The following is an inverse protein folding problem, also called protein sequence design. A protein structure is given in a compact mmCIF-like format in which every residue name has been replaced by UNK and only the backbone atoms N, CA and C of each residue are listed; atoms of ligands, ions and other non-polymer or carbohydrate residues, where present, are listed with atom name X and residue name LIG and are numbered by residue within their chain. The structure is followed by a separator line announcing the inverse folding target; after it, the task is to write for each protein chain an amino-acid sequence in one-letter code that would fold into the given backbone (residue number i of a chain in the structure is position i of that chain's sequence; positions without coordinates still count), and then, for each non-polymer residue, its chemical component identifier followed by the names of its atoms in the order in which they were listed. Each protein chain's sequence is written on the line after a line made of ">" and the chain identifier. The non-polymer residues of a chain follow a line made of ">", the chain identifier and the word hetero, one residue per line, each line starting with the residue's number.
data_IF_623694095301
#
_entry.id   IF_623694095301
#
_cell.length_a   1.000
_cell.length_b   1.000
_cell.length_c   1.000
_cell.angle_alpha   90.00
_cell.angle_beta   90.00
_cell.angle_gamma   90.00
#
_symmetry.space_group_name_H-M   'P 1'
#
loop_
_entity.id
_entity.type
_entity.pdbx_description
1 polymer ?
#
# COMPACT_ATOMS: atom_id res chain seq x y z
N UNK A 1 -21.85 -12.40 24.81
CA UNK A 1 -21.98 -13.60 23.79
C UNK A 1 -21.31 -13.87 22.59
N UNK A 2 -20.38 -14.57 22.25
CA UNK A 2 -19.08 -14.78 21.50
C UNK A 2 -19.62 -15.25 20.06
N UNK A 3 -20.07 -14.26 19.62
CA UNK A 3 -20.59 -14.96 18.31
C UNK A 3 -20.10 -15.33 17.18
N UNK A 4 -20.78 -16.46 16.57
CA UNK A 4 -19.47 -17.42 16.15
C UNK A 4 -18.94 -16.70 14.92
N UNK A 5 -17.35 -16.36 15.04
CA UNK A 5 -16.80 -16.55 13.81
C UNK A 5 -16.96 -16.74 12.55
N UNK A 6 -16.88 -16.77 11.46
CA UNK A 6 -17.30 -17.33 10.75
C UNK A 6 -15.89 -17.90 10.57
N UNK A 7 -14.93 -18.72 11.13
CA UNK A 7 -13.90 -19.54 11.02
C UNK A 7 -13.36 -19.99 9.32
N UNK A 8 -14.13 -20.46 8.96
CA UNK A 8 -13.93 -20.08 6.89
C UNK A 8 -13.02 -18.87 6.29
N UNK A 9 -13.40 -17.66 6.99
CA UNK A 9 -12.79 -16.75 6.70
C UNK A 9 -11.03 -16.47 7.01
N UNK A 10 -11.11 -17.35 8.01
CA UNK A 10 -9.43 -16.64 8.62
C UNK A 10 -8.27 -18.05 8.39
N UNK A 11 -7.39 -17.15 8.17
CA UNK A 11 -6.16 -18.08 8.04
C UNK A 11 -5.50 -18.03 9.52
N UNK A 12 -5.82 -19.61 10.08
CA UNK A 12 -4.89 -19.20 11.86
C UNK A 12 -3.86 -19.14 11.63
N UNK A 13 -3.03 -20.07 10.52
CA UNK A 13 -1.38 -19.94 10.70
C UNK A 13 -1.16 -18.69 10.93
N UNK A 14 -1.79 -17.95 9.96
CA UNK A 14 -0.83 -16.14 9.65
C UNK A 14 -1.63 -15.03 11.17
N UNK A 15 -2.10 -15.84 12.35
CA UNK A 15 -2.69 -15.13 13.14
C UNK A 15 -1.74 -14.65 13.84
N UNK A 16 -1.05 -15.79 14.51
CA UNK A 16 0.33 -15.35 15.47
C UNK A 16 1.51 -15.86 15.13
N UNK A 17 2.02 -16.47 14.17
CA UNK A 17 3.44 -16.67 13.34
C UNK A 17 3.44 -15.53 11.80
N UNK A 18 4.97 -15.34 11.47
CA UNK A 18 4.89 -14.98 10.10
C UNK A 18 5.29 -13.35 10.20
N UNK A 19 6.30 -12.83 9.03
CA UNK A 19 6.30 -11.53 9.00
C UNK A 19 5.11 -11.27 7.39
N UNK A 20 4.51 -9.29 7.68
CA UNK A 20 4.14 -8.97 6.31
C UNK A 20 4.83 -8.31 5.87
N UNK A 21 5.24 -8.20 4.50
CA UNK A 21 6.34 -7.59 3.76
C UNK A 21 5.86 -7.23 2.97
N UNK A 22 6.23 -5.84 2.88
CA UNK A 22 6.10 -4.65 1.73
C UNK A 22 7.03 -4.61 0.75
N UNK A 23 7.80 -4.33 -0.19
CA UNK A 23 8.64 -3.45 -0.99
C UNK A 23 8.08 -2.60 -2.05
N UNK A 24 8.94 -1.54 -2.25
CA UNK A 24 8.62 -0.49 -2.95
C UNK A 24 10.29 -0.12 -3.64
N UNK A 25 10.60 -0.58 -5.12
CA UNK A 25 11.55 0.31 -5.77
C UNK A 25 11.41 1.21 -6.51
N UNK A 26 11.86 2.39 -6.19
CA UNK A 26 11.99 4.15 -7.21
C UNK A 26 13.29 3.52 -7.74
N UNK A 27 13.10 4.07 -9.33
CA UNK A 27 14.72 3.69 -10.04
C UNK A 27 14.16 4.85 -11.13
N UNK A 28 15.56 5.79 -11.21
CA UNK A 28 15.53 6.59 -12.60
C UNK A 28 15.64 5.84 -13.70
N UNK A 29 15.19 5.38 -14.40
CA UNK A 29 15.32 4.87 -15.62
C UNK A 29 15.99 5.63 -16.23
N UNK A 30 16.33 6.77 -16.75
CA UNK A 30 16.34 7.96 -17.64
C UNK A 30 16.20 9.21 -17.30
N UNK A 31 16.48 10.71 -17.85
CA UNK A 31 16.81 11.76 -17.51
C UNK A 31 15.49 11.90 -17.20
N UNK A 32 14.26 11.37 -18.43
CA UNK A 32 13.01 12.02 -18.17
C UNK A 32 11.83 10.78 -17.41
N UNK A 33 12.29 9.79 -17.45
CA UNK A 33 11.87 8.39 -16.70
C UNK A 33 11.69 7.99 -15.51
N UNK A 34 11.28 7.68 -14.64
CA UNK A 34 11.28 7.20 -13.21
C UNK A 34 10.11 6.02 -13.47
N UNK A 35 10.96 4.92 -12.60
CA UNK A 35 10.02 3.85 -12.83
C UNK A 35 9.67 3.06 -11.16
N UNK A 36 8.69 3.39 -10.71
CA UNK A 36 8.33 2.75 -9.55
C UNK A 36 7.75 1.04 -9.59
N UNK A 37 8.58 0.02 -8.64
CA UNK A 37 7.36 -0.93 -8.59
C UNK A 37 7.25 -1.14 -7.35
N UNK A 38 5.84 -2.10 -6.48
CA UNK A 38 5.58 -2.51 -5.14
C UNK A 38 5.19 -3.94 -5.60
N UNK A 39 5.33 -4.65 -4.36
CA UNK A 39 5.11 -5.83 -4.19
C UNK A 39 4.95 -6.06 -2.68
N UNK A 40 3.46 -6.86 -2.47
CA UNK A 40 3.52 -7.36 -1.15
C UNK A 40 2.51 -8.31 -1.36
N UNK A 41 2.00 -9.25 -0.20
CA UNK A 41 1.22 -10.59 -0.56
C UNK A 41 0.08 -10.49 -1.31
N UNK A 42 -0.07 -9.42 -1.56
CA UNK A 42 -1.78 -9.14 -2.38
C UNK A 42 -1.69 -8.40 -3.27
N UNK A 43 -0.57 -7.51 -4.02
CA UNK A 43 -0.27 -6.97 -4.79
C UNK A 43 0.89 -6.97 -5.44
N UNK A 44 1.32 -6.78 -6.91
CA UNK A 44 1.79 -6.67 -7.33
C UNK A 44 1.66 -5.54 -8.65
N UNK A 45 2.38 -4.32 -8.66
CA UNK A 45 2.42 -3.12 -9.61
C UNK A 45 3.48 -2.52 -9.99
N UNK A 46 3.37 -2.24 -10.87
CA UNK A 46 4.51 -0.91 -11.83
C UNK A 46 3.98 0.18 -12.36
N UNK A 47 4.19 1.26 -12.13
CA UNK A 47 4.36 2.85 -12.40
C UNK A 47 5.82 3.44 -13.17
N UNK A 48 5.24 3.61 -14.58
CA UNK A 48 6.43 4.92 -15.44
C UNK A 48 5.44 5.74 -15.41
N UNK A 49 6.45 6.75 -14.89
CA UNK A 49 6.16 8.54 -15.00
C UNK A 49 7.01 8.79 -15.97
N UNK A 50 6.35 9.96 -16.37
CA UNK A 50 7.79 10.14 -17.48
C UNK A 50 7.33 12.07 -16.92
N UNK A 51 8.32 12.72 -17.27
CA UNK A 51 8.31 14.55 -17.34
C UNK A 51 9.73 15.34 -17.91
N UNK A 52 8.91 16.53 -18.01
CA UNK A 52 10.01 17.52 -19.09
C UNK A 52 11.09 18.24 -17.74
N UNK A 53 10.95 17.98 -16.35
CA UNK A 53 11.63 17.95 -15.39
C UNK A 53 10.75 18.80 -14.58
N UNK A 54 9.57 19.73 -15.05
CA UNK A 54 8.66 20.30 -14.42
C UNK A 54 7.29 20.00 -14.46
N UNK A 55 6.95 19.32 -15.61
CA UNK A 55 5.82 18.57 -16.05
C UNK A 55 5.52 17.26 -16.05
N UNK A 56 4.65 16.35 -15.01
CA UNK A 56 4.47 15.11 -15.83
C UNK A 56 3.85 14.95 -17.65
N UNK A 57 4.51 14.36 -18.39
CA UNK A 57 4.28 14.23 -19.72
C UNK A 57 3.70 12.97 -20.62
N UNK A 58 3.84 12.13 -18.72
CA UNK A 58 3.67 10.75 -19.46
C UNK A 58 2.99 9.79 -18.04
N UNK A 59 2.19 9.05 -18.26
CA UNK A 59 2.23 8.28 -16.82
C UNK A 59 1.44 6.71 -17.34
N UNK A 60 2.26 5.65 -17.03
CA UNK A 60 1.20 4.35 -17.54
C UNK A 60 1.69 3.64 -15.98
N UNK A 61 0.35 2.79 -15.82
CA UNK A 61 0.78 1.61 -14.61
C UNK A 61 0.29 -0.01 -15.30
N UNK A 62 0.96 -0.94 -14.56
CA UNK A 62 0.63 -2.31 -15.14
C UNK A 62 0.42 -2.88 -13.73
N UNK A 63 -0.66 -4.13 -13.66
CA UNK A 63 -1.10 -4.76 -12.81
C UNK A 63 -1.09 -6.40 -13.40
N UNK A 64 0.32 -6.88 -12.71
CA UNK A 64 1.03 -8.02 -12.39
C UNK A 64 0.51 -9.01 -11.52
N UNK A 65 -0.29 -8.80 -10.38
CA UNK A 65 -1.14 -9.69 -9.64
C UNK A 65 -1.74 -8.55 -8.80
N UNK A 66 -2.56 -9.41 -8.38
CA UNK A 66 -3.97 -8.05 -8.06
C UNK A 66 -4.85 -8.89 -7.16
N UNK A 67 -5.94 -8.29 -6.40
CA UNK A 67 -6.64 -9.31 -5.95
C UNK A 67 -8.15 -9.25 -6.64
N UNK A 68 -8.80 -8.28 -7.26
CA UNK A 68 -9.75 -8.28 -8.03
C UNK A 68 -9.89 -8.20 -9.27
N UNK A 69 -10.69 -8.74 -10.29
CA UNK A 69 -10.75 -8.54 -11.55
C UNK A 69 -10.50 -6.68 -12.19
N UNK A 70 -11.12 -6.17 -11.46
CA UNK A 70 -11.64 -4.51 -11.64
C UNK A 70 -10.42 -3.96 -10.93
N UNK A 71 -9.19 -4.12 -11.11
CA UNK A 71 -8.10 -3.70 -10.56
C UNK A 71 -7.14 -3.60 -11.95
N UNK A 72 -7.41 -4.81 -12.83
CA UNK A 72 -6.73 -4.46 -14.05
C UNK A 72 -6.77 -3.14 -14.97
N UNK A 73 -8.44 -2.66 -14.83
CA UNK A 73 -8.80 -1.25 -14.78
C UNK A 73 -7.99 0.49 -14.40
N UNK A 74 -7.28 0.05 -13.30
CA UNK A 74 -7.47 0.46 -12.17
C UNK A 74 -6.17 2.13 -12.74
N UNK A 75 -5.03 1.33 -13.61
CA UNK A 75 -4.01 2.00 -14.50
C UNK A 75 -4.71 3.35 -15.22
N UNK A 76 -5.88 3.26 -15.59
CA UNK A 76 -6.62 4.39 -16.44
C UNK A 76 -6.52 5.42 -15.55
N UNK A 77 -7.11 5.38 -14.49
CA UNK A 77 -7.76 6.29 -13.16
C UNK A 77 -6.34 7.64 -13.47
N UNK A 78 -5.30 7.33 -13.91
CA UNK A 78 -3.93 7.96 -13.67
C UNK A 78 -3.93 9.08 -15.08
N UNK A 79 -4.97 8.50 -15.74
CA UNK A 79 -4.74 9.92 -17.20
C UNK A 79 -4.37 11.50 -16.77
N UNK A 80 -5.37 11.61 -15.31
CA UNK A 80 -5.54 13.04 -15.57
C UNK A 80 -3.99 14.10 -14.68
N UNK A 81 -3.20 12.77 -14.51
CA UNK A 81 -1.46 13.12 -14.27
C UNK A 81 -1.06 13.86 -15.20
N UNK A 82 -1.10 13.62 -16.22
CA UNK A 82 -0.44 14.05 -17.65
C UNK A 82 -0.99 15.66 -17.51
N UNK A 83 0.11 16.65 -17.96
CA UNK A 83 -0.30 18.21 -18.06
C UNK A 83 0.03 18.09 -16.84
N UNK A 84 0.01 17.86 -15.56
CA UNK A 84 0.11 18.13 -14.00
C UNK A 84 1.73 18.43 -13.48
N UNK A 85 1.85 19.62 -12.80
CA UNK A 85 3.34 20.22 -12.05
C UNK A 85 3.91 19.12 -11.35
N UNK A 86 5.29 18.31 -11.48
CA UNK A 86 6.07 17.31 -10.22
C UNK A 86 5.87 18.21 -8.87
N UNK A 87 5.81 17.30 -7.89
CA UNK A 87 5.64 17.75 -6.02
C UNK A 87 6.28 17.12 -5.53
N UNK A 88 7.29 17.55 -4.94
CA UNK A 88 8.30 16.94 -4.12
C UNK A 88 7.62 16.11 -2.62
N UNK A 89 6.79 15.93 -2.55
CA UNK A 89 5.83 15.39 -1.64
C UNK A 89 5.19 14.71 -1.89
N UNK A 90 4.84 13.22 -1.88
CA UNK A 90 4.29 12.18 -2.51
C UNK A 90 3.14 12.24 -2.36
N UNK A 91 2.69 12.90 -1.10
CA UNK A 91 1.25 12.93 -0.66
C UNK A 91 0.44 14.11 -1.93
N UNK A 92 1.46 15.14 -2.11
CA UNK A 92 0.45 16.04 -2.89
C UNK A 92 0.03 15.65 -4.19
N UNK A 93 0.18 14.30 -4.91
CA UNK A 93 -0.87 13.76 -5.53
C UNK A 93 -1.95 13.62 -5.55
N UNK A 94 -2.70 13.93 -4.16
CA UNK A 94 -4.00 13.89 -3.60
C UNK A 94 -4.84 15.48 -3.49
N UNK A 95 -4.04 16.80 -4.41
CA UNK A 95 -4.54 17.67 -5.22
C UNK A 95 -4.46 17.46 -6.31
N UNK A 96 -3.52 16.56 -7.15
CA UNK A 96 -4.08 16.31 -8.76
C UNK A 96 -4.67 15.55 -9.05
N UNK A 97 -5.36 14.35 -8.48
CA UNK A 97 -6.10 13.78 -8.97
C UNK A 97 -7.19 13.38 -8.06
N UNK A 98 -8.51 12.70 -8.02
CA UNK A 98 -9.31 12.32 -7.44
C UNK A 98 -9.21 11.07 -6.72
N UNK A 99 -8.80 10.62 -5.79
CA UNK A 99 -7.89 9.76 -4.80
C UNK A 99 -9.20 8.58 -4.44
N UNK A 100 -10.26 9.08 -4.98
CA UNK A 100 -11.45 7.93 -4.23
C UNK A 100 -11.93 6.89 -5.46
N UNK A 101 -11.14 7.54 -6.79
CA UNK A 101 -11.55 7.30 -7.77
C UNK A 101 -10.18 6.27 -8.46
N UNK A 102 -9.34 6.00 -7.30
CA UNK A 102 -7.78 5.39 -7.77
C UNK A 102 -7.98 4.09 -7.39
N UNK A 103 -6.74 3.36 -7.39
CA UNK A 103 -6.64 2.00 -6.95
C UNK A 103 -5.44 3.02 -5.83
N UNK A 104 -5.68 2.55 -3.95
CA UNK A 104 -4.94 3.53 -3.20
C UNK A 104 -3.63 2.77 -3.33
N UNK A 105 -2.98 1.49 -3.68
CA UNK A 105 -1.29 1.23 -3.96
C UNK A 105 -0.75 1.82 -5.44
N UNK A 106 -1.43 1.86 -6.27
CA UNK A 106 -0.92 2.82 -7.40
C UNK A 106 -1.03 4.17 -7.66
N UNK A 107 -2.19 4.46 -6.61
CA UNK A 107 -1.48 5.69 -6.09
C UNK A 107 -1.18 6.43 -5.37
N UNK A 108 -0.46 5.27 -4.37
CA UNK A 108 0.31 5.99 -3.96
C UNK A 108 2.01 5.60 -4.16
N UNK A 109 2.04 4.49 -5.08
CA UNK A 109 3.01 4.74 -5.95
C UNK A 109 3.27 5.55 -7.11
N UNK A 110 2.45 5.61 -7.43
CA UNK A 110 2.41 7.32 -8.57
C UNK A 110 2.89 8.51 -7.87
N UNK A 111 2.54 8.79 -6.35
CA UNK A 111 3.24 9.69 -5.60
C UNK A 111 4.64 9.77 -5.48
N UNK A 112 5.03 8.61 -4.91
CA UNK A 112 6.00 8.43 -4.75
C UNK A 112 7.55 8.28 -6.09
N UNK A 113 6.50 7.73 -7.49
CA UNK A 113 7.37 8.34 -8.30
C UNK A 113 7.70 9.35 -8.71
N UNK A 114 6.81 10.32 -8.77
CA UNK A 114 6.56 11.72 -9.03
C UNK A 114 7.50 12.19 -7.50
N UNK A 115 7.39 12.21 -6.59
CA UNK A 115 8.24 12.77 -5.61
C UNK A 115 9.82 12.13 -5.66
N UNK A 116 10.23 11.15 -6.16
CA UNK A 116 11.49 10.40 -6.44
C UNK A 116 11.94 11.32 -8.19
N UNK A 117 11.14 11.15 -8.61
CA UNK A 117 11.58 12.27 -9.64
C UNK A 117 12.08 13.54 -9.83
N UNK A 118 11.57 14.80 -8.75
CA UNK A 118 12.10 15.51 -8.30
C UNK A 118 13.06 15.52 -7.60
N UNK A 119 13.16 14.68 -6.52
CA UNK A 119 14.42 14.45 -5.81
C UNK A 119 15.98 14.19 -6.50
N UNK A 120 16.08 13.85 -7.74
CA UNK A 120 16.80 13.34 -8.49
C UNK A 120 17.54 12.42 -8.45
N UNK A 121 18.03 11.83 -7.05
CA UNK A 121 17.88 10.18 -6.77
C UNK A 121 18.01 9.25 -7.89
N UNK A 122 19.30 8.27 -8.29
CA UNK A 122 19.24 7.23 -8.99
C UNK A 122 18.06 5.93 -8.56
N UNK A 123 18.48 6.19 -7.79
CA UNK A 123 17.46 4.74 -7.30
C UNK A 123 17.25 4.92 -5.52
N UNK A 124 15.80 4.30 -5.06
CA UNK A 124 15.49 4.44 -3.56
C UNK A 124 14.92 3.34 -3.65
N UNK A 125 14.90 2.74 -2.36
CA UNK A 125 14.21 0.49 -2.13
C UNK A 125 13.48 0.87 -0.70
N UNK A 126 12.33 0.89 -0.61
CA UNK A 126 11.77 0.75 0.56
C UNK A 126 11.38 -0.91 0.80
N UNK A 127 11.30 -1.10 2.32
CA UNK A 127 10.99 -2.09 2.40
C UNK A 127 10.17 -2.05 4.25
N UNK A 128 9.43 -2.63 4.14
CA UNK A 128 8.13 -2.68 5.43
C UNK A 128 8.32 -4.16 5.81
N UNK A 129 8.32 -4.47 7.22
CA UNK A 129 8.00 -5.41 7.66
C UNK A 129 7.64 -5.21 8.98
N UNK A 130 6.08 -6.17 8.56
CA UNK A 130 4.76 -6.00 9.85
C UNK A 130 5.22 -7.44 10.70
N UNK A 131 5.34 -7.44 12.00
CA UNK A 131 5.02 -8.84 12.94
C UNK A 131 3.68 -9.25 12.72
N UNK A 132 3.43 -10.33 12.96
CA UNK A 132 2.36 -10.73 13.49
C UNK A 132 1.37 -10.64 14.03
N UNK A 133 0.18 -10.47 14.15
CA UNK A 133 -0.97 -10.05 14.90
C UNK A 133 -2.14 -11.06 15.18
N UNK A 134 -2.36 -11.12 16.43
CA UNK A 134 -3.38 -11.86 17.35
C UNK A 134 -4.25 -11.04 16.71
N UNK A 135 -5.48 -12.33 16.56
CA UNK A 135 -6.85 -11.78 16.27
C UNK A 135 -7.27 -11.61 17.42
N UNK A 136 -7.49 -10.35 18.49
CA UNK A 136 -8.31 -10.23 19.27
C UNK A 136 -9.99 -10.48 19.88
N UNK A 137 -10.70 -10.10 18.21
CA UNK A 137 -11.77 -10.47 18.09
C UNK A 137 -12.68 -9.91 16.73
N UNK A 138 -13.57 -9.66 16.86
CA UNK A 138 -14.37 -9.19 15.71
C UNK A 138 -15.56 -8.56 15.56
N UNK A 139 -15.27 -7.21 14.91
CA UNK A 139 -16.20 -6.40 14.95
C UNK A 139 -17.00 -6.09 13.73
N UNK A 140 -18.23 -5.90 14.00
CA UNK A 140 -19.63 -6.51 13.24
C UNK A 140 -19.53 -8.36 12.30
N UNK A 141 -18.65 -8.91 13.29
CA UNK A 141 -18.47 -10.18 12.71
C UNK A 141 -17.55 -10.36 11.10
N UNK A 142 -17.16 -9.14 10.72
CA UNK A 142 -16.18 -8.88 9.11
C UNK A 142 -15.04 -8.22 9.29
N UNK A 143 -15.07 -7.49 10.62
CA UNK A 143 -13.75 -6.56 10.76
C UNK A 143 -12.72 -7.46 11.63
N UNK A 144 -11.79 -7.50 11.61
CA UNK A 144 -10.93 -8.85 12.74
C UNK A 144 -10.38 -7.36 13.52
N UNK A 145 -10.03 -7.45 14.78
CA UNK A 145 -9.61 -6.56 15.43
C UNK A 145 -8.15 -7.16 16.17
N UNK A 146 -7.49 -6.54 16.06
CA UNK A 146 -6.19 -6.75 15.80
C UNK A 146 -5.65 -6.61 17.55
N UNK A 147 -4.78 -7.58 17.99
CA UNK A 147 -3.67 -7.13 18.96
C UNK A 147 -2.78 -6.21 18.43
N UNK A 148 -1.66 -5.46 19.46
CA UNK A 148 -0.74 -4.70 18.90
C UNK A 148 0.40 -5.44 18.14
N UNK A 149 1.20 -4.68 17.31
CA UNK A 149 2.07 -4.87 16.46
C UNK A 149 3.25 -4.07 16.67
N UNK A 150 4.44 -4.55 15.83
CA UNK A 150 5.33 -3.49 15.64
C UNK A 150 5.21 -3.74 13.96
N UNK A 151 5.83 -2.35 13.79
CA UNK A 151 5.89 -2.32 12.15
C UNK A 151 7.46 -1.20 11.90
N UNK A 152 8.45 -1.79 10.98
CA UNK A 152 9.23 -1.38 10.65
C UNK A 152 9.57 -1.01 9.16
N UNK A 153 10.22 0.39 8.91
CA UNK A 153 10.53 0.84 7.47
C UNK A 153 12.13 0.75 7.61
N UNK A 154 12.32 -0.56 6.52
CA UNK A 154 14.32 0.08 5.66
C UNK A 154 14.14 0.58 4.57
N UNK A 155 14.83 1.89 4.43
CA UNK A 155 15.21 2.31 3.09
C UNK A 155 16.79 2.18 2.61
N UNK A 156 16.81 1.28 1.83
CA UNK A 156 18.17 0.36 1.07
C UNK A 156 18.83 -0.07 2.19
N UNK A 157 18.28 -0.99 2.89
CA UNK A 157 18.18 -1.62 4.02
C UNK A 157 18.91 -1.18 5.22
N UNK A 158 18.82 0.14 5.35
CA UNK A 158 18.83 0.89 6.74
C UNK A 158 17.71 1.40 7.36
N UNK A 159 17.29 0.88 8.29
CA UNK A 159 15.99 1.01 9.50
C UNK A 159 16.27 2.52 9.61
N UNK A 160 15.14 3.16 9.11
CA UNK A 160 14.60 4.37 9.17
C UNK A 160 14.03 5.11 10.06
N UNK A 161 12.94 4.26 10.84
CA UNK A 161 11.46 4.36 11.41
C UNK A 161 10.88 3.45 11.57
N UNK A 162 10.60 3.12 13.06
CA UNK A 162 9.57 1.95 13.75
C UNK A 162 8.50 2.45 14.40
N UNK A 163 7.72 1.87 14.35
CA UNK A 163 6.03 2.22 15.01
C UNK A 163 5.47 0.69 16.47
N UNK A 164 5.33 1.37 17.39
CA UNK A 164 4.69 0.21 18.00
C UNK A 164 2.83 0.99 17.25
N UNK A 165 2.24 -0.06 17.07
CA UNK A 165 0.97 0.10 16.73
C UNK A 165 -0.27 -0.98 17.99
N UNK A 166 -1.06 0.30 18.38
CA UNK A 166 -2.36 -0.81 19.59
C UNK A 166 -3.45 -0.43 18.91
N UNK A 167 -4.79 -0.77 18.52
CA UNK A 167 -5.27 -0.30 18.90
C UNK A 167 -6.32 0.61 17.52
N UNK A 168 -5.14 0.95 16.59
CA UNK A 168 -5.41 1.61 15.60
C UNK A 168 -4.42 3.24 16.21
N UNK A 169 -3.63 2.83 16.94
CA UNK A 169 -3.13 4.25 17.71
C UNK A 169 -1.83 3.71 17.23
N UNK A 170 -1.33 4.67 16.72
CA UNK A 170 0.92 3.99 16.13
C UNK A 170 1.46 5.30 17.28
N UNK A 171 2.33 4.34 18.06
CA UNK A 171 3.34 4.92 18.63
C UNK A 171 5.04 5.36 17.75
N UNK A 172 4.98 6.64 17.71
CA UNK A 172 6.20 6.62 17.47
C UNK A 172 7.71 6.45 18.26
N UNK A 173 8.08 5.24 18.34
CA UNK A 173 8.99 5.09 19.34
C UNK A 173 10.40 5.90 19.19
N UNK A 174 10.57 6.62 18.11
CA UNK A 174 12.22 7.41 18.08
C UNK A 174 11.18 8.78 18.85
N UNK A 175 10.23 9.38 18.39
CA UNK A 175 10.06 10.90 18.81
C UNK A 175 8.86 10.55 19.76
N UNK A 176 8.17 10.00 20.38
CA UNK A 176 7.52 9.09 21.07
C UNK A 176 5.58 9.64 20.96
N UNK A 177 6.01 10.46 19.56
CA UNK A 177 4.47 10.61 19.17
C UNK A 177 3.43 10.14 18.88
N UNK A 178 2.39 9.70 19.30
CA UNK A 178 1.17 9.35 19.14
C UNK A 178 0.47 9.58 17.99
N UNK A 179 -0.38 8.53 17.37
CA UNK A 179 -1.21 9.76 15.97
C UNK A 179 -2.31 8.73 15.55
N UNK A 180 -3.29 8.91 15.29
CA UNK A 180 -4.39 7.78 15.11
C UNK A 180 -4.01 7.27 13.19
N UNK A 181 -4.12 6.01 12.73
CA UNK A 181 -3.94 5.76 11.66
C UNK A 181 -5.15 6.39 10.77
N UNK A 182 -5.99 6.75 11.40
CA UNK A 182 -7.36 7.45 10.30
C UNK A 182 -7.27 8.75 10.58
N UNK A 183 -8.33 9.49 11.44
CA UNK A 183 -8.04 11.04 11.32
C UNK A 183 -6.29 11.65 11.85
N UNK A 184 -6.42 12.95 11.56
CA UNK A 184 -5.42 13.32 11.73
C UNK A 184 -4.51 12.84 11.15
N UNK A 185 -4.13 12.34 10.58
CA UNK A 185 -2.67 11.41 10.27
C UNK A 185 -2.23 12.47 8.71
N UNK A 186 -3.11 12.87 8.06
CA UNK A 186 -2.42 13.80 7.25
C UNK A 186 -2.09 15.11 7.63
N UNK A 187 -2.61 15.99 7.76
CA UNK A 187 -2.33 16.77 8.96
C UNK A 187 -1.04 17.00 9.87
N UNK A 188 -0.74 15.65 10.99
CA UNK A 188 0.38 15.29 11.27
C UNK A 188 1.68 15.44 10.49
N UNK A 189 1.18 14.03 8.96
CA UNK A 189 2.56 14.37 7.66
C UNK A 189 2.82 15.44 7.38
N UNK A 190 2.15 16.02 7.50
CA UNK A 190 2.16 17.47 6.87
C UNK A 190 2.79 18.31 7.31
N UNK A 191 2.78 18.19 8.99
CA UNK A 191 3.93 18.98 9.85
C UNK A 191 5.35 18.38 9.99
N UNK A 192 5.54 16.98 9.33
CA UNK A 192 7.14 16.62 9.54
C UNK A 192 7.83 16.88 7.98
N UNK A 193 8.98 16.85 8.28
CA UNK A 193 10.25 16.90 7.21
C UNK A 193 9.33 15.89 5.97
N UNK A 194 9.59 16.47 4.90
CA UNK A 194 9.14 15.54 3.78
C UNK A 194 9.78 14.23 3.36
N UNK A 195 10.92 13.33 3.80
CA UNK A 195 11.00 12.40 4.06
C UNK A 195 10.34 11.30 4.91
N UNK A 196 10.44 12.17 6.75
CA UNK A 196 9.62 11.64 7.68
C UNK A 196 8.05 11.22 7.17
N UNK A 197 7.62 12.61 6.46
CA UNK A 197 6.49 12.01 5.94
C UNK A 197 6.24 11.35 5.08
N UNK A 198 7.01 10.85 4.30
CA UNK A 198 6.72 9.59 3.01
C UNK A 198 7.30 8.57 3.75
N UNK A 199 7.85 8.32 4.70
CA UNK A 199 8.08 7.15 5.21
C UNK A 199 6.91 6.52 6.13
N UNK A 200 6.14 7.47 7.02
CA UNK A 200 5.14 7.64 7.88
C UNK A 200 3.53 6.93 6.95
N UNK A 201 4.00 7.63 5.58
CA UNK A 201 2.71 7.34 4.34
C UNK A 201 2.69 5.37 3.93
N UNK A 202 4.10 5.45 3.57
CA UNK A 202 4.67 4.03 3.22
C UNK A 202 4.65 3.13 4.39
N UNK A 203 4.87 3.52 5.98
CA UNK A 203 4.72 2.76 6.90
C UNK A 203 2.89 2.47 6.67
N UNK A 204 2.30 3.36 6.87
CA UNK A 204 0.76 3.18 7.08
C UNK A 204 0.10 2.48 6.10
N UNK A 205 0.08 2.62 5.02
CA UNK A 205 0.26 1.85 3.58
C UNK A 205 -0.09 0.40 4.40
N UNK A 206 1.22 0.06 4.61
CA UNK A 206 2.24 -1.60 4.84
C UNK A 206 1.28 -2.18 5.95
N UNK A 207 1.05 -1.15 7.25
CA UNK A 207 0.03 -1.65 8.46
C UNK A 207 -1.41 -2.05 7.92
N UNK A 208 -2.07 -1.35 6.93
CA UNK A 208 -3.56 -1.52 6.61
C UNK A 208 -3.41 -2.47 6.38
N UNK A 209 -2.35 -2.74 4.93
CA UNK A 209 -2.79 -4.19 4.08
C UNK A 209 -2.16 -5.20 4.95
N UNK A 210 -1.13 -5.23 6.09
CA UNK A 210 -0.60 -6.79 6.87
C UNK A 210 -2.18 -7.10 7.33
N UNK A 211 -2.69 -6.43 7.69
CA UNK A 211 -4.26 -6.88 8.25
C UNK A 211 -5.04 -8.32 7.24
N UNK A 212 -4.58 -8.02 6.08
CA UNK A 212 -4.99 -9.23 4.99
C UNK A 212 -5.24 -10.40 5.72
N UNK A 213 -3.19 -10.61 5.49
CA UNK A 213 -2.79 -12.10 5.85
C UNK A 213 -3.38 -13.15 7.18
N UNK A 214 -4.44 -12.15 8.08
CA UNK A 214 -4.86 -12.87 8.23
C UNK A 214 -6.37 -13.68 8.23
N UNK A 215 -6.70 -13.93 7.02
CA UNK A 215 -8.02 -13.70 6.18
C UNK A 215 -7.27 -14.61 4.78
N UNK A 216 -8.21 -15.60 4.79
CA UNK A 216 -8.76 -17.08 3.48
C UNK A 216 -9.43 -15.78 2.24
N UNK A 217 -8.71 -14.97 1.95
CA UNK A 217 -9.13 -13.83 0.76
C UNK A 217 -9.96 -14.42 -0.71
N UNK A 218 -9.57 -15.97 -0.71
CA UNK A 218 -10.37 -16.40 -1.90
C UNK A 218 -11.97 -17.33 -1.76
N UNK A 219 -12.22 -17.20 -0.52
CA UNK A 219 -13.23 -17.06 0.33
C UNK A 219 -14.38 -16.39 -0.39
N UNK A 220 -14.13 -14.61 -0.83
CA UNK A 220 -14.69 -13.57 -0.84
C UNK A 220 -15.06 -13.90 -2.25
N UNK A 221 -16.37 -13.92 -2.72
CA UNK A 221 -16.93 -14.12 -4.43
C UNK A 221 -16.41 -12.54 -5.04
N UNK A 222 -16.40 -11.66 -4.30
CA UNK A 222 -16.20 -10.14 -4.74
C UNK A 222 -15.64 -9.42 -3.72
N UNK A 223 -15.75 -7.86 -3.92
CA UNK A 223 -14.94 -6.88 -3.16
C UNK A 223 -16.18 -6.60 -2.57
N UNK A 224 -17.79 -7.00 -3.15
CA UNK A 224 -19.02 -6.53 -2.41
C UNK A 224 -18.94 -7.15 -1.14
N UNK A 225 -18.68 -8.64 -1.61
CA UNK A 225 -18.63 -9.87 -0.34
C UNK A 225 -18.13 -9.64 0.64
N UNK A 226 -17.19 -9.17 0.64
CA UNK A 226 -15.71 -8.85 2.04
C UNK A 226 -16.83 -7.62 2.85
N UNK A 227 -17.55 -6.47 2.21
CA UNK A 227 -18.01 -5.70 3.12
C UNK A 227 -17.25 -4.36 3.88
N UNK A 228 -16.65 -3.76 2.92
CA UNK A 228 -15.39 -3.12 3.35
C UNK A 228 -16.20 -1.92 2.67
N UNK A 229 -16.03 -0.37 3.50
CA UNK A 229 -16.07 0.86 2.90
C UNK A 229 -15.50 0.89 1.77
N UNK A 230 -15.81 1.97 1.28
CA UNK A 230 -15.17 2.37 -0.53
C UNK A 230 -13.84 2.91 -0.31
N UNK A 231 -13.00 1.89 0.24
CA UNK A 231 -11.30 1.84 0.48
C UNK A 231 -10.42 2.58 -0.90
N UNK A 232 -10.81 1.86 -2.04
CA UNK A 232 -10.18 1.98 -3.01
C UNK A 232 -10.90 1.38 -4.69
N UNK A 233 -10.43 1.70 -5.61
CA UNK A 233 -11.15 1.41 -7.29
C UNK A 233 -12.17 0.36 -7.18
N UNK A 234 -11.51 -1.19 -6.66
CA UNK A 234 -12.22 -1.88 -6.18
C UNK A 234 -13.27 -2.19 -5.50
N UNK A 235 -13.29 -1.10 -4.46
CA UNK A 235 -14.56 -0.98 -3.40
C UNK A 235 -15.68 -0.57 -3.71
N UNK A 236 -15.36 0.91 -4.66
CA UNK A 236 -16.65 1.98 -4.99
C UNK A 236 -18.08 1.16 -4.91
N UNK A 237 -18.53 1.96 -4.82
CA UNK A 237 -20.29 1.63 -5.50
C UNK A 237 -20.50 1.10 -6.64
N UNK A 238 -19.77 1.76 -7.25
CA UNK A 238 -20.31 1.50 -8.90
C UNK A 238 -19.33 0.18 -9.36
N UNK A 239 -18.69 -0.68 -8.95
CA UNK A 239 -17.43 -1.75 -9.03
C UNK A 239 -16.96 -2.69 -8.40
N UNK A 240 -18.03 -2.54 -6.96
CA UNK A 240 -17.72 -3.83 -6.08
C UNK A 240 -18.00 -5.04 -6.31
N UNK A 241 -19.69 -4.81 -6.69
CA UNK A 241 -19.79 -6.19 -7.59
C UNK A 241 -19.44 -6.92 -8.38
N UNK A 242 -19.26 -6.15 -9.23
CA UNK A 242 -18.11 -6.67 -10.64
C UNK A 242 -16.95 -6.92 -10.39
N UNK A 243 -16.54 -6.71 -9.13
CA UNK A 243 -14.87 -6.50 -8.92
C UNK A 243 -14.88 -8.17 -8.13
N UNK A 244 -15.02 -9.01 -9.43
CA UNK A 244 -14.82 -10.93 -9.26
C UNK A 244 -13.42 -11.11 -8.33
N UNK A 245 -13.19 -11.82 -7.49
CA UNK A 245 -12.18 -12.75 -6.93
C UNK A 245 -10.82 -12.79 -8.08
N UNK A 246 -9.78 -12.79 -7.42
CA UNK A 246 -8.60 -13.00 -7.97
C UNK A 246 -7.85 -14.40 -7.53
N UNK A 247 -8.49 -15.59 -7.68
CA UNK A 247 -8.59 -17.12 -7.06
C UNK A 247 -6.60 -17.22 -7.39
N UNK A 248 -5.85 -17.60 -6.24
CA UNK A 248 -4.39 -17.95 -6.32
C UNK A 248 -3.82 -16.64 -6.41
N UNK A 249 -4.40 -15.67 -6.34
CA UNK A 249 -3.07 -14.36 -6.72
C UNK A 249 -1.78 -14.07 -5.13
N UNK A 250 -2.75 -14.58 -3.99
CA UNK A 250 -2.21 -14.48 -2.60
C UNK A 250 -0.57 -15.37 -2.28
N UNK A 251 0.93 -14.32 -2.45
CA UNK A 251 1.48 -14.84 -2.03
C UNK A 251 1.39 -14.89 -0.65
N UNK A 252 2.96 -15.74 -0.02
CA UNK A 252 3.66 -15.22 1.15
C UNK A 252 4.87 -15.24 1.11
N UNK A 253 5.30 -14.13 1.52
CA UNK A 253 7.02 -13.57 1.37
C UNK A 253 7.43 -13.89 2.82
N UNK A 254 6.99 -13.92 3.81
CA UNK A 254 7.67 -14.23 5.09
C UNK A 254 8.89 -14.24 5.23
N UNK A 255 9.25 -15.10 4.55
CA UNK A 255 10.50 -16.20 5.13
C UNK A 255 11.33 -15.87 3.60
N UNK A 256 10.71 -15.53 2.78
CA UNK A 256 11.45 -15.39 1.22
C UNK A 256 11.16 -14.08 0.23
N UNK A 257 11.96 -12.70 1.13
CA UNK A 257 11.63 -11.95 0.70
C UNK A 257 12.41 -11.62 -0.67
N UNK A 258 13.29 -12.15 -1.14
CA UNK A 258 14.13 -12.30 -2.68
C UNK A 258 13.59 -12.46 -3.53
N UNK A 259 12.33 -13.61 -3.14
CA UNK A 259 11.05 -14.04 -4.15
C UNK A 259 10.38 -12.44 -4.97
N UNK A 260 10.25 -11.47 -4.28
CA UNK A 260 9.80 -9.76 -4.45
C UNK A 260 10.57 -9.49 -5.34
N UNK A 261 9.54 -8.57 -6.12
CA UNK A 261 9.63 -7.79 -7.09
C UNK A 261 10.38 -8.09 -8.19
N UNK A 262 9.93 -9.05 -8.87
CA UNK A 262 10.13 -10.08 -9.94
C UNK A 262 10.21 -9.16 -11.10
N UNK A 263 9.77 -8.09 -11.31
CA UNK A 263 9.80 -7.47 -12.41
C UNK A 263 11.05 -5.92 -12.69
N UNK A 264 11.32 -5.95 -11.31
CA UNK A 264 11.82 -4.82 -10.96
C UNK A 264 12.73 -4.17 -11.81
N UNK A 265 13.46 -4.73 -13.31
CA UNK A 265 14.49 -4.24 -13.73
C UNK A 265 13.64 -4.04 -15.29
N UNK A 266 12.10 -4.39 -15.46
CA UNK A 266 11.23 -4.29 -16.45
C UNK A 266 10.92 -2.35 -16.12
N UNK A 267 10.74 -1.96 -17.52
CA UNK A 267 10.02 -0.90 -17.66
C UNK A 267 8.51 -1.18 -17.93
N UNK A 268 7.07 -1.27 -16.41
CA UNK A 268 5.97 -1.59 -16.73
C UNK A 268 4.99 -0.18 -17.95
#
# INVERSE_FOLDING_TARGET
>A
MIDRIDAHFIDEDKTDTGLARRMIDLKRWDAHTVVGWLEDDFHHFGVTLEHSGELITGVSATAQRYPWATCAFAPEALAPLVGQSLRPRSSDIGALIEMRQQCTHIFDLAGLTMAHAVRGSSHRRYQTITDSRKILGWKDHKSPQFGPTTIRLLLDNQEVMQWYCDSGTILDRESGHQQSLGRGFREWTESLPIDKAEYATVLRRALLVSGGRSMIHDNYPSAAAMDQPELCYSFQASRRDTALRMHDTTKDYADHPEAMLAFVDKRP
#
